data_IF_953653459116
#
_entry.id   IF_953653459116
#
_cell.length_a   1.000
_cell.length_b   1.000
_cell.length_c   1.000
_cell.angle_alpha   90.00
_cell.angle_beta   90.00
_cell.angle_gamma   90.00
#
_symmetry.space_group_name_H-M   'P 1'
#
loop_
_entity.id
_entity.type
_entity.pdbx_description
1 polymer ?
#
# COMPACT_ATOMS: atom_id res chain seq x y z
N UNK A 1 -17.33 7.47 9.92
CA UNK A 1 -17.43 7.81 8.53
C UNK A 1 -17.51 5.78 7.96
N UNK A 2 -16.49 4.80 8.09
CA UNK A 2 -16.94 3.21 7.71
C UNK A 2 -18.00 2.84 7.16
N UNK A 3 -19.14 3.04 7.83
CA UNK A 3 -21.18 3.43 7.90
C UNK A 3 -21.75 3.78 6.56
N UNK A 4 -20.82 5.04 6.37
CA UNK A 4 -21.08 6.27 5.36
C UNK A 4 -20.28 5.68 3.71
N UNK A 5 -18.92 4.99 4.51
CA UNK A 5 -18.32 4.59 3.15
C UNK A 5 -19.31 3.46 2.13
N UNK A 6 -19.37 2.72 3.14
CA UNK A 6 -20.63 1.47 3.06
C UNK A 6 -21.87 1.76 2.22
N UNK A 7 -22.22 2.77 3.22
CA UNK A 7 -23.89 3.09 2.21
C UNK A 7 -23.53 3.54 0.65
N UNK A 8 -21.79 4.25 0.43
CA UNK A 8 -21.88 5.35 0.02
C UNK A 8 -22.40 6.34 -0.73
N UNK A 9 -22.17 7.01 -1.55
CA UNK A 9 -22.54 8.84 -1.40
C UNK A 9 -23.37 9.24 -2.99
N UNK A 10 -24.00 10.17 -2.56
CA UNK A 10 -25.08 10.52 -3.64
C UNK A 10 -26.22 9.61 -4.00
N UNK A 11 -26.90 9.76 -4.96
CA UNK A 11 -28.49 9.10 -5.42
C UNK A 11 -28.16 8.19 -5.75
N UNK A 12 -26.90 7.42 -5.88
CA UNK A 12 -26.23 6.11 -6.76
C UNK A 12 -25.76 5.13 -5.99
N UNK A 13 -25.25 6.23 -4.68
CA UNK A 13 -24.53 4.96 -3.49
C UNK A 13 -23.18 4.92 -4.11
N UNK A 14 -23.00 5.99 -4.90
CA UNK A 14 -21.00 5.17 -5.30
C UNK A 14 -19.56 5.30 -4.55
N UNK A 15 -19.02 4.46 -4.36
CA UNK A 15 -18.27 4.14 -3.75
C UNK A 15 -17.47 5.53 -3.65
N UNK A 16 -16.93 6.43 -2.51
CA UNK A 16 -16.10 7.93 -1.99
C UNK A 16 -15.10 8.07 -2.42
N UNK A 17 -14.73 8.13 -3.31
CA UNK A 17 -12.59 7.66 -4.04
C UNK A 17 -12.13 8.79 -2.66
N UNK A 18 -12.49 9.85 -2.33
CA UNK A 18 -11.57 10.73 -1.16
C UNK A 18 -12.77 11.61 0.01
N UNK A 19 -11.99 11.48 1.15
CA UNK A 19 -10.45 11.11 1.81
C UNK A 19 -10.77 9.92 1.54
N UNK A 20 -9.47 9.39 0.75
CA UNK A 20 -8.95 8.07 1.33
C UNK A 20 -8.37 7.75 2.63
N UNK A 21 -9.54 6.59 3.12
CA UNK A 21 -9.86 6.41 4.44
C UNK A 21 -9.10 5.32 4.86
N UNK A 22 -8.10 5.45 5.85
CA UNK A 22 -7.02 4.45 6.32
C UNK A 22 -7.59 3.69 7.49
N UNK A 23 -7.21 1.97 8.10
CA UNK A 23 -7.68 1.21 8.72
C UNK A 23 -6.46 0.64 9.67
N UNK A 24 -6.22 1.13 10.61
CA UNK A 24 -4.90 0.81 11.69
C UNK A 24 -5.43 -0.43 11.82
N UNK A 25 -4.34 -1.66 11.73
CA UNK A 25 -4.44 -2.86 12.23
C UNK A 25 -3.60 -3.13 13.57
N UNK A 26 -3.79 -3.33 14.72
CA UNK A 26 -3.06 -3.80 15.47
C UNK A 26 -3.60 -4.79 16.69
N UNK A 27 -2.61 -5.48 17.10
CA UNK A 27 -2.56 -6.99 17.80
C UNK A 27 -3.37 -6.22 19.24
N UNK A 28 -4.43 -6.70 20.40
CA UNK A 28 -4.56 -6.05 21.46
C UNK A 28 -5.74 -4.58 21.34
N UNK A 29 -5.61 -4.33 19.68
CA UNK A 29 -6.63 -3.16 19.83
C UNK A 29 -7.69 -3.70 19.05
N UNK A 30 -8.11 -4.18 17.73
CA UNK A 30 -8.57 -4.72 16.73
C UNK A 30 -8.55 -5.56 15.79
N UNK A 31 -7.16 -6.58 16.18
CA UNK A 31 -6.78 -7.78 15.56
C UNK A 31 -7.77 -9.18 15.68
N UNK A 32 -7.82 -9.42 17.46
CA UNK A 32 -8.97 -10.38 16.96
C UNK A 32 -9.70 -10.33 17.46
N UNK A 33 -10.71 -11.51 17.83
CA UNK A 33 -12.19 -11.57 18.35
C UNK A 33 -12.15 -11.53 20.28
N UNK A 34 -12.29 -10.45 20.85
CA UNK A 34 -12.02 -9.94 22.14
C UNK A 34 -10.91 -8.52 22.52
N UNK A 35 -10.91 -8.12 21.32
CA UNK A 35 -10.48 -7.09 21.18
C UNK A 35 -11.16 -5.97 21.52
N UNK A 36 -11.00 -4.51 21.61
CA UNK A 36 -11.88 -4.01 22.31
C UNK A 36 -12.98 -3.09 20.80
N UNK A 37 -11.75 -2.77 20.01
CA UNK A 37 -12.28 -2.58 18.55
C UNK A 37 -12.75 -3.62 17.41
N UNK A 38 -12.96 -4.89 17.73
CA UNK A 38 -12.70 -6.11 17.02
C UNK A 38 -14.08 -5.53 15.67
N UNK A 39 -14.74 -5.11 16.46
CA UNK A 39 -16.17 -4.67 15.55
C UNK A 39 -16.19 -4.03 14.31
N UNK A 40 -15.28 -2.75 14.84
CA UNK A 40 -14.65 -2.04 13.89
C UNK A 40 -13.88 -2.68 12.36
N UNK A 41 -13.18 -3.39 12.95
CA UNK A 41 -12.01 -4.29 11.90
C UNK A 41 -13.59 -5.09 11.44
N UNK A 42 -14.58 -5.72 11.50
CA UNK A 42 -15.48 -6.40 10.95
C UNK A 42 -16.35 -5.84 9.71
N UNK A 43 -16.60 -4.12 10.11
CA UNK A 43 -17.16 -3.45 9.42
C UNK A 43 -15.87 -3.17 8.33
N UNK A 44 -14.87 -2.86 8.37
CA UNK A 44 -13.92 -1.89 8.01
C UNK A 44 -13.55 -3.11 6.41
N UNK A 45 -13.68 -4.57 6.54
CA UNK A 45 -13.59 -5.61 5.75
C UNK A 45 -14.69 -5.87 5.10
N UNK A 46 -16.00 -5.57 5.93
CA UNK A 46 -17.29 -5.65 4.89
C UNK A 46 -17.27 -4.19 4.03
N UNK A 47 -16.78 -3.13 4.43
CA UNK A 47 -16.83 -2.05 3.45
C UNK A 47 -15.31 -2.58 2.31
N UNK A 48 -14.69 -2.84 2.73
CA UNK A 48 -12.98 -2.89 1.65
C UNK A 48 -13.88 -4.17 0.65
N UNK A 49 -14.86 -5.38 1.22
CA UNK A 49 -15.21 -5.94 0.14
C UNK A 49 -15.78 -5.23 -0.63
N UNK A 50 -16.72 -5.00 -0.05
CA UNK A 50 -18.20 -3.78 -1.37
C UNK A 50 -17.76 -2.26 -1.87
N UNK A 51 -16.59 -1.63 -1.78
CA UNK A 51 -16.23 -0.37 -1.77
C UNK A 51 -14.82 -0.22 -1.77
N UNK A 52 -13.86 -1.26 -1.74
CA UNK A 52 -12.03 -1.20 -2.27
C UNK A 52 -11.75 -0.43 -0.61
N UNK A 53 -12.20 0.08 -0.32
CA UNK A 53 -12.05 1.14 0.88
C UNK A 53 -12.54 0.25 2.23
N UNK A 54 -12.01 0.55 3.59
CA UNK A 54 -10.53 1.60 3.49
C UNK A 54 -9.07 0.94 3.43
N UNK A 55 -8.34 1.19 3.00
CA UNK A 55 -6.77 0.94 2.89
C UNK A 55 -6.90 0.57 4.52
N UNK A 56 -5.52 -1.08 4.30
CA UNK A 56 -5.47 -1.20 5.88
C UNK A 56 -4.16 -1.18 5.91
N UNK A 57 -3.91 -0.61 7.23
CA UNK A 57 -2.05 -0.74 7.41
C UNK A 57 -1.81 -1.10 8.28
N UNK A 58 -0.59 -2.67 8.34
CA UNK A 58 -0.46 -3.16 9.76
C UNK A 58 0.57 -2.67 10.91
N UNK A 59 0.17 -2.04 11.59
CA UNK A 59 0.96 -1.63 12.42
C UNK A 59 1.62 -2.37 13.28
N UNK A 60 1.30 -3.83 13.29
CA UNK A 60 2.39 -4.90 14.33
C UNK A 60 3.69 -5.50 13.03
N UNK A 61 3.62 -5.30 11.73
CA UNK A 61 4.37 -5.47 10.70
C UNK A 61 4.96 -4.30 10.30
N UNK A 62 4.56 -2.66 10.58
CA UNK A 62 5.24 -1.75 10.51
C UNK A 62 6.74 -1.68 11.05
N UNK A 63 7.42 -0.96 9.77
CA UNK A 63 8.91 -0.52 10.47
C UNK A 63 8.78 0.71 11.49
N UNK A 64 7.57 0.74 11.16
CA UNK A 64 7.80 2.31 12.18
C UNK A 64 7.63 1.81 13.94
N UNK A 65 8.28 2.41 14.23
CA UNK A 65 8.49 2.45 16.27
C UNK A 65 7.16 3.06 16.66
N UNK A 66 6.40 2.71 16.91
CA UNK A 66 5.68 3.33 17.90
C UNK A 66 5.41 3.17 19.29
N UNK A 67 5.72 4.52 19.97
CA UNK A 67 5.43 4.41 21.06
C UNK A 67 4.04 4.91 21.59
N UNK A 68 3.73 4.30 22.61
CA UNK A 68 2.05 3.87 23.09
C UNK A 68 2.15 5.47 24.03
N UNK A 69 3.17 5.88 24.43
CA UNK A 69 2.95 6.96 25.34
C UNK A 69 3.39 8.47 24.41
N UNK A 70 3.59 8.57 22.96
CA UNK A 70 3.95 9.16 22.11
C UNK A 70 3.21 9.17 21.14
N UNK A 71 2.16 10.00 20.94
CA UNK A 71 1.01 9.91 19.26
C UNK A 71 1.46 10.58 18.29
N UNK A 72 2.77 11.12 18.87
CA UNK A 72 3.19 11.48 17.23
C UNK A 72 4.01 10.90 16.81
N UNK A 73 4.30 9.21 16.96
CA UNK A 73 5.43 8.11 16.50
C UNK A 73 3.95 7.19 15.72
N UNK A 74 2.66 7.54 15.97
CA UNK A 74 2.25 6.62 15.07
C UNK A 74 2.58 6.79 13.59
N UNK A 75 2.23 5.44 13.12
CA UNK A 75 2.14 5.50 12.15
C UNK A 75 1.04 6.23 11.25
N UNK A 76 1.33 6.78 10.40
CA UNK A 76 0.75 7.45 9.10
C UNK A 76 1.00 7.11 7.93
N UNK A 77 0.00 6.97 6.68
CA UNK A 77 0.36 7.22 5.36
C UNK A 77 -0.07 8.40 4.93
N UNK A 78 0.98 9.18 3.67
CA UNK A 78 0.47 10.10 3.47
C UNK A 78 -0.12 9.35 1.39
N UNK A 79 -1.58 9.33 0.92
CA UNK A 79 -1.69 8.47 0.18
C UNK A 79 -1.67 7.11 0.08
N UNK A 80 -1.40 6.47 -0.85
CA UNK A 80 -1.70 4.57 -0.54
C UNK A 80 -0.42 4.19 -0.36
N UNK A 81 1.04 4.77 -0.80
CA UNK A 81 2.45 4.44 -0.66
C UNK A 81 3.24 4.62 -0.22
N UNK A 82 3.13 6.21 0.61
CA UNK A 82 4.74 6.93 1.41
C UNK A 82 3.97 6.75 3.18
N UNK A 83 4.70 5.88 3.90
CA UNK A 83 4.70 5.69 5.39
C UNK A 83 5.18 6.99 5.31
N UNK A 84 4.62 7.45 6.67
CA UNK A 84 5.12 8.70 7.59
C UNK A 84 5.21 8.14 8.76
N UNK A 85 6.20 8.37 9.62
CA UNK A 85 6.88 7.20 10.32
C UNK A 85 8.47 7.55 11.16
N UNK A 86 8.76 6.45 11.96
CA UNK A 86 10.29 6.66 12.29
C UNK A 86 11.00 6.87 10.77
N UNK A 87 11.87 7.50 10.49
CA UNK A 87 13.32 7.79 9.54
C UNK A 87 14.36 6.53 10.21
N UNK A 88 14.66 5.54 9.62
CA UNK A 88 16.19 5.32 10.00
C UNK A 88 17.30 6.23 10.22
N UNK A 89 17.60 6.32 8.90
CA UNK A 89 19.19 7.34 8.35
C UNK A 89 18.70 8.80 9.56
N UNK A 90 17.46 9.14 9.69
CA UNK A 90 17.66 10.55 10.69
C UNK A 90 17.90 10.51 11.92
N UNK A 91 17.22 8.99 12.65
CA UNK A 91 17.21 7.97 13.48
C UNK A 91 16.09 9.10 14.45
N UNK A 92 15.07 9.61 13.20
CA UNK A 92 13.76 10.54 14.08
C UNK A 92 12.63 10.19 13.22
N UNK A 93 11.69 10.79 13.67
CA UNK A 93 10.30 10.61 13.54
C UNK A 93 9.97 12.16 12.39
N UNK A 94 10.56 11.50 11.26
CA UNK A 94 10.22 12.83 10.31
C UNK A 94 9.44 12.69 9.27
N UNK A 95 7.69 13.44 9.28
CA UNK A 95 7.14 13.58 8.37
C UNK A 95 7.36 14.60 7.26
N UNK A 96 8.49 15.75 7.38
CA UNK A 96 8.88 16.25 6.05
C UNK A 96 9.64 15.83 5.30
N UNK A 97 9.92 16.38 3.72
CA UNK A 97 10.31 15.92 2.96
C UNK A 97 10.26 14.30 2.88
N UNK A 98 8.75 13.56 2.66
CA UNK A 98 8.65 11.78 2.24
C UNK A 98 7.43 12.16 1.39
N UNK A 99 8.62 11.31 0.34
CA UNK A 99 7.29 10.94 -0.83
C UNK A 99 8.09 9.65 -1.52
N UNK A 100 7.31 9.77 -2.52
CA UNK A 100 7.72 8.27 -3.46
C UNK A 100 8.16 8.94 -4.68
N UNK A 101 9.80 8.82 -4.81
CA UNK A 101 10.34 9.06 -5.99
C UNK A 101 10.31 8.25 -7.28
N UNK A 102 10.08 7.36 -6.90
CA UNK A 102 9.99 6.35 -8.54
C UNK A 102 9.04 5.05 -8.58
N UNK A 103 8.05 5.34 -8.66
CA UNK A 103 7.13 4.10 -8.52
C UNK A 103 7.02 3.46 -9.49
N UNK A 104 6.80 1.84 -9.87
CA UNK A 104 7.19 1.05 -11.12
C UNK A 104 5.97 -0.09 -10.65
N UNK A 105 5.25 -0.32 -11.64
CA UNK A 105 4.11 -1.66 -11.47
C UNK A 105 3.89 -2.52 -12.54
N UNK A 106 3.99 -3.76 -11.53
CA UNK A 106 4.14 -4.56 -12.54
C UNK A 106 2.76 -5.59 -13.30
N UNK A 107 2.08 -5.80 -14.14
CA UNK A 107 1.26 -6.38 -14.46
C UNK A 107 0.80 -8.16 -14.81
N UNK A 108 0.78 -8.02 -12.75
CA UNK A 108 0.33 -9.84 -12.92
C UNK A 108 -0.54 -10.29 -13.47
N UNK A 109 -2.04 -9.62 -14.03
CA UNK A 109 -2.91 -10.53 -15.01
C UNK A 109 -2.18 -11.02 -16.25
N UNK A 110 -1.46 -10.02 -16.77
CA UNK A 110 -0.54 -10.64 -18.02
C UNK A 110 0.19 -11.98 -18.12
N UNK A 111 0.54 -11.76 -16.52
CA UNK A 111 1.35 -13.27 -16.47
C UNK A 111 0.60 -14.21 -15.94
N UNK A 112 -0.69 -14.23 -15.05
CA UNK A 112 -1.36 -14.86 -15.24
C UNK A 112 -2.20 -15.96 -16.39
N UNK A 113 -2.40 -14.54 -17.37
CA UNK A 113 -3.29 -14.82 -18.67
C UNK A 113 -2.11 -15.83 -19.23
N UNK A 114 -0.62 -15.63 -19.55
CA UNK A 114 -0.06 -15.89 -20.45
C UNK A 114 0.18 -17.65 -19.36
N UNK A 115 0.41 -17.28 -18.24
CA UNK A 115 0.89 -19.20 -17.73
C UNK A 115 -0.33 -20.13 -17.36
N UNK A 116 -1.40 -19.15 -17.20
CA UNK A 116 -2.73 -20.07 -17.44
C UNK A 116 -3.38 -20.84 -18.19
N UNK A 117 -4.43 -21.23 -18.37
CA UNK A 117 -4.93 -21.60 -19.24
C UNK A 117 -6.45 -21.09 -19.91
N UNK A 118 -5.97 -19.62 -19.65
CA UNK A 118 -7.34 -18.50 -20.10
C UNK A 118 -6.72 -18.75 -21.75
N UNK A 119 -5.93 -18.95 -22.10
CA UNK A 119 -5.21 -18.78 -24.05
C UNK A 119 -5.58 -19.80 -24.50
N UNK A 120 -6.04 -20.96 -23.49
CA UNK A 120 -6.20 -22.77 -23.96
C UNK A 120 -5.28 -23.25 -25.08
N UNK A 121 -4.19 -22.59 -24.74
CA UNK A 121 -2.57 -22.88 -24.77
C UNK A 121 -2.06 -23.96 -23.96
N UNK A 122 -2.87 -24.40 -22.93
CA UNK A 122 -2.40 -25.30 -22.01
C UNK A 122 -3.47 -25.84 -21.39
N UNK A 123 -3.79 -27.07 -21.01
CA UNK A 123 -4.51 -28.00 -20.00
C UNK A 123 -4.55 -27.87 -18.23
N UNK A 124 -3.50 -27.17 -18.21
CA UNK A 124 -2.93 -26.99 -16.94
C UNK A 124 -2.17 -25.80 -17.11
N UNK A 125 -1.95 -24.93 -15.74
CA UNK A 125 -1.61 -23.99 -15.55
C UNK A 125 -0.09 -24.28 -14.96
N UNK A 126 0.94 -23.43 -15.81
CA UNK A 126 2.11 -23.67 -15.60
C UNK A 126 2.79 -22.84 -14.64
N UNK A 127 2.35 -23.25 -13.35
CA UNK A 127 3.36 -22.49 -11.74
C UNK A 127 4.83 -22.03 -12.15
N UNK A 128 5.66 -23.11 -12.58
CA UNK A 128 6.69 -23.31 -12.84
C UNK A 128 7.24 -21.99 -13.46
N UNK A 129 6.73 -21.92 -15.03
CA UNK A 129 7.12 -21.07 -15.82
C UNK A 129 6.35 -19.67 -15.16
N UNK A 130 5.19 -19.31 -14.62
CA UNK A 130 4.86 -17.97 -14.05
C UNK A 130 5.81 -17.85 -12.79
N UNK A 131 6.11 -18.12 -11.67
CA UNK A 131 7.08 -17.91 -10.88
C UNK A 131 8.75 -17.41 -11.56
N UNK A 132 8.60 -18.13 -12.50
CA UNK A 132 10.14 -17.64 -12.91
C UNK A 132 10.07 -16.24 -14.07
N UNK A 133 9.17 -16.53 -14.82
CA UNK A 133 8.87 -15.07 -15.46
C UNK A 133 8.58 -13.75 -14.34
N UNK A 134 7.96 -14.05 -13.28
CA UNK A 134 7.99 -13.51 -12.29
C UNK A 134 9.43 -12.63 -11.28
N UNK A 135 10.01 -13.81 -11.36
CA UNK A 135 11.48 -13.20 -11.08
C UNK A 135 11.87 -12.46 -11.41
N UNK A 136 12.09 -12.90 -13.07
CA UNK A 136 12.95 -12.00 -14.39
C UNK A 136 12.33 -10.57 -14.06
N UNK A 137 11.24 -10.42 -14.20
CA UNK A 137 10.43 -8.99 -14.09
C UNK A 137 10.59 -7.78 -13.09
N UNK A 138 10.22 -9.05 -11.50
CA UNK A 138 10.85 -8.54 -10.11
C UNK A 138 12.39 -7.89 -10.54
N UNK A 139 13.19 -8.60 -11.08
CA UNK A 139 14.37 -8.52 -11.50
C UNK A 139 15.08 -6.92 -11.83
N UNK A 140 14.10 -6.94 -13.21
CA UNK A 140 14.10 -6.08 -14.18
C UNK A 140 13.39 -4.46 -13.48
N UNK A 141 12.43 -4.71 -12.86
CA UNK A 141 11.81 -3.57 -11.86
C UNK A 141 12.83 -3.34 -10.68
N UNK A 142 13.56 -4.14 -9.97
CA UNK A 142 14.25 -3.35 -9.22
C UNK A 142 15.42 -2.35 -9.96
N UNK A 143 16.20 -3.24 -10.86
CA UNK A 143 17.17 -2.50 -11.84
C UNK A 143 16.55 -0.96 -12.29
N UNK A 144 15.17 -1.40 -12.98
CA UNK A 144 14.51 0.17 -13.37
C UNK A 144 14.28 1.22 -12.27
N UNK A 145 14.01 0.69 -10.91
CA UNK A 145 13.76 1.38 -9.83
C UNK A 145 15.58 2.30 -9.65
N UNK A 146 16.30 1.47 -9.73
CA UNK A 146 18.02 1.80 -9.00
C UNK A 146 18.34 3.04 -9.98
N UNK A 147 18.04 2.53 -11.75
CA UNK A 147 18.74 3.48 -12.62
C UNK A 147 17.83 5.22 -12.50
N UNK A 148 16.38 5.18 -12.45
CA UNK A 148 15.66 5.88 -12.30
C UNK A 148 15.60 6.38 -10.66
N UNK A 149 16.20 6.42 -9.60
CA UNK A 149 16.71 6.81 -8.50
C UNK A 149 18.50 7.53 -8.45
N UNK A 150 18.81 7.11 -9.46
CA UNK A 150 20.00 7.68 -9.73
C UNK A 150 19.91 8.74 -10.66
N UNK A 151 19.27 8.84 -11.80
CA UNK A 151 18.89 9.72 -12.67
C UNK A 151 18.28 10.88 -11.74
N UNK A 152 17.27 10.61 -10.94
CA UNK A 152 16.70 11.56 -9.98
C UNK A 152 17.88 12.23 -8.69
N UNK A 153 18.72 11.63 -8.09
CA UNK A 153 19.32 12.04 -7.16
C UNK A 153 21.05 13.28 -8.00
N UNK A 154 20.71 12.63 -8.89
CA UNK A 154 21.91 13.40 -9.50
C UNK A 154 21.25 14.89 -10.86
N UNK A 155 19.87 14.97 -10.50
CA UNK A 155 19.55 16.40 -11.11
C UNK A 155 19.76 17.24 -10.24
N UNK A 156 19.46 18.76 -11.00
CA UNK A 156 20.43 19.94 -10.13
C UNK A 156 18.61 20.12 -9.59
N UNK A 157 18.63 20.62 -8.33
CA UNK A 157 17.67 21.07 -7.72
C UNK A 157 16.74 22.02 -8.86
N UNK A 158 17.21 22.75 -9.86
CA UNK A 158 15.96 23.50 -10.50
C UNK A 158 15.06 22.26 -11.07
N UNK A 159 15.58 21.42 -11.73
CA UNK A 159 15.10 20.19 -12.25
C UNK A 159 13.90 19.77 -11.73
N UNK A 160 13.71 19.55 -10.26
CA UNK A 160 12.58 19.46 -9.59
C UNK A 160 12.30 20.33 -8.32
N UNK A 161 11.65 21.58 -8.77
CA UNK A 161 11.76 22.44 -7.67
C UNK A 161 10.87 22.14 -6.48
N UNK A 162 10.02 21.29 -6.68
CA UNK A 162 9.49 20.44 -5.49
C UNK A 162 9.60 19.61 -4.79
N UNK A 163 10.70 18.96 -5.01
CA UNK A 163 11.37 18.14 -4.49
C UNK A 163 12.62 18.58 -3.38
N UNK A 164 13.10 19.77 -3.38
CA UNK A 164 14.08 20.63 -2.39
C UNK A 164 12.91 21.33 -1.42
#
# INVERSE_FOLDING_TARGET
>A
MLRASLAGVGKHHLTPIFPISIFQYKQGCNANPGDPNYDLKQLAIESLSKRIYPNFVNCDFSQAHEDPNNPDTYFATMGCRTMLGYDRHTDSYNRVGRGNLCPNTMILPKLGIEYGICLGKRETPDLKGFWSAFEDLLMLCEQGLLERFDIMVNQPPEAGPFMY
#
